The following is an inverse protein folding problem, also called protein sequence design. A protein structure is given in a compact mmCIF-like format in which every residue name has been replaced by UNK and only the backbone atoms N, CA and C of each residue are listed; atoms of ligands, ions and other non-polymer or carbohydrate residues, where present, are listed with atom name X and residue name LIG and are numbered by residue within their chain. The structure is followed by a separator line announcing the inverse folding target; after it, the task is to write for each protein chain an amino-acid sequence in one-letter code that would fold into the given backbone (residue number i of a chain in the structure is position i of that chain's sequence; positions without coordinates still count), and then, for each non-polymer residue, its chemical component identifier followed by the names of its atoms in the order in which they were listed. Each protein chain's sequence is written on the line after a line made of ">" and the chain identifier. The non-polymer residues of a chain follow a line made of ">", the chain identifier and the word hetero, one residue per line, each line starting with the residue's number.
data_IF_429412997954
#
_entry.id   IF_429412997954
#
_cell.length_a   1.000
_cell.length_b   1.000
_cell.length_c   1.000
_cell.angle_alpha   90.00
_cell.angle_beta   90.00
_cell.angle_gamma   90.00
#
_symmetry.space_group_name_H-M   'P 1'
#
loop_
_entity.id
_entity.type
_entity.pdbx_description
1 polymer ?
#
# COMPACT_ATOMS: atom_id res chain seq x y z
N UNK A 1 18.34 -75.56 -17.60
CA UNK A 1 16.82 -75.27 -16.95
C UNK A 1 16.55 -74.38 -16.03
N UNK A 2 15.91 -73.21 -16.06
CA UNK A 2 14.86 -72.24 -15.56
C UNK A 2 15.44 -71.22 -15.20
N UNK A 3 15.45 -69.46 -15.30
CA UNK A 3 14.81 -69.05 -14.15
C UNK A 3 14.76 -67.81 -14.36
N UNK A 4 12.93 -67.78 -15.53
CA UNK A 4 12.29 -66.41 -15.50
C UNK A 4 12.44 -65.35 -14.18
N UNK A 5 12.38 -64.30 -14.09
CA UNK A 5 12.45 -63.22 -13.30
C UNK A 5 11.41 -62.25 -13.27
N UNK A 6 9.83 -62.08 -12.80
CA UNK A 6 9.28 -61.23 -12.51
C UNK A 6 8.91 -60.00 -13.32
N UNK A 7 7.87 -59.99 -13.59
CA UNK A 7 7.26 -58.71 -14.33
C UNK A 7 5.77 -58.36 -13.34
N UNK A 8 6.30 -57.65 -12.76
CA UNK A 8 5.71 -56.96 -11.56
C UNK A 8 5.49 -55.69 -10.86
N UNK A 9 6.00 -54.93 -11.68
CA UNK A 9 6.49 -53.72 -11.46
C UNK A 9 5.51 -52.47 -12.01
N UNK A 10 4.93 -52.43 -13.36
CA UNK A 10 4.45 -51.66 -13.91
C UNK A 10 2.91 -51.39 -13.58
N UNK A 11 2.20 -52.26 -13.25
CA UNK A 11 0.84 -52.37 -12.75
C UNK A 11 0.66 -51.74 -11.08
N UNK A 12 1.77 -50.94 -10.55
CA UNK A 12 1.77 -50.45 -9.17
C UNK A 12 1.59 -48.95 -9.59
N UNK A 13 2.87 -48.81 -10.38
CA UNK A 13 2.56 -47.46 -10.71
C UNK A 13 1.53 -47.03 -11.68
N UNK A 14 0.71 -47.70 -12.25
CA UNK A 14 -0.35 -47.38 -12.82
C UNK A 14 -1.52 -46.92 -12.04
N UNK A 15 -1.86 -47.58 -11.27
CA UNK A 15 -3.32 -47.58 -10.25
C UNK A 15 -2.98 -46.15 -9.92
N UNK A 16 -1.67 -45.83 -9.15
CA UNK A 16 -1.97 -43.98 -8.79
C UNK A 16 -2.51 -43.22 -9.83
N UNK A 17 -1.60 -43.29 -10.82
CA UNK A 17 -1.65 -42.44 -11.81
C UNK A 17 -3.26 -41.96 -12.77
N UNK A 18 -3.72 -43.52 -12.60
CA UNK A 18 -5.00 -43.56 -12.82
C UNK A 18 -6.32 -42.87 -11.86
N UNK A 19 -5.74 -42.78 -10.89
CA UNK A 19 -6.78 -42.11 -9.80
C UNK A 19 -6.61 -41.02 -9.50
N UNK A 20 -5.17 -39.96 -9.89
CA UNK A 20 -4.87 -38.97 -10.27
C UNK A 20 -5.60 -38.52 -11.12
N UNK A 21 -5.57 -39.23 -12.40
CA UNK A 21 -6.45 -38.59 -13.26
C UNK A 21 -8.36 -37.98 -13.58
N UNK A 22 -7.95 -39.75 -12.69
CA UNK A 22 -9.91 -39.50 -12.41
C UNK A 22 -10.09 -38.53 -11.54
N UNK A 23 -9.65 -38.22 -10.43
CA UNK A 23 -9.34 -36.91 -9.33
C UNK A 23 -9.44 -35.52 -9.86
N UNK A 24 -8.87 -35.52 -10.83
CA UNK A 24 -8.48 -34.28 -11.62
C UNK A 24 -9.92 -33.97 -12.48
N UNK A 25 -10.14 -35.15 -13.07
CA UNK A 25 -11.98 -34.73 -13.92
C UNK A 25 -12.90 -34.60 -13.35
N UNK A 26 -13.00 -35.19 -11.95
CA UNK A 26 -14.01 -34.89 -11.37
C UNK A 26 -14.11 -33.22 -10.14
N UNK A 27 -12.39 -33.03 -9.92
CA UNK A 27 -12.42 -31.61 -9.80
C UNK A 27 -12.84 -30.56 -10.96
N UNK A 28 -12.44 -30.79 -12.17
CA UNK A 28 -12.91 -30.40 -13.33
C UNK A 28 -14.61 -30.24 -13.72
N UNK A 29 -15.19 -31.01 -13.60
CA UNK A 29 -16.34 -31.59 -14.02
C UNK A 29 -17.53 -30.92 -12.64
N UNK A 30 -16.51 -30.75 -11.37
CA UNK A 30 -17.39 -29.91 -10.17
C UNK A 30 -16.86 -28.46 -10.25
N UNK A 31 -15.74 -27.89 -10.96
CA UNK A 31 -15.97 -26.65 -11.51
C UNK A 31 -16.59 -26.41 -12.44
N UNK A 32 -17.04 -27.26 -13.33
CA UNK A 32 -17.79 -26.85 -14.65
C UNK A 32 -19.67 -27.05 -13.60
N UNK A 33 -19.77 -27.65 -12.66
CA UNK A 33 -20.91 -28.17 -11.81
C UNK A 33 -21.46 -26.66 -11.39
N UNK A 34 -20.04 -26.12 -10.47
CA UNK A 34 -20.37 -25.48 -9.25
C UNK A 34 -19.94 -23.93 -10.24
N UNK A 35 -19.81 -23.49 -11.74
CA UNK A 35 -19.38 -22.10 -12.32
C UNK A 35 -20.82 -21.69 -11.85
N UNK A 36 -20.47 -20.23 -11.24
CA UNK A 36 -21.01 -19.30 -10.61
C UNK A 36 -20.92 -18.21 -12.23
N UNK A 37 -22.27 -18.20 -12.56
CA UNK A 37 -21.89 -16.90 -13.81
C UNK A 37 -21.53 -15.89 -13.69
N UNK A 38 -20.72 -15.61 -14.82
CA UNK A 38 -20.36 -14.04 -14.58
C UNK A 38 -21.23 -13.42 -15.15
N UNK A 39 -21.26 -12.10 -14.22
CA UNK A 39 -22.29 -11.25 -14.12
C UNK A 39 -22.09 -10.23 -15.40
N UNK A 40 -22.83 -10.55 -16.84
CA UNK A 40 -22.95 -9.64 -17.98
C UNK A 40 -24.17 -8.47 -17.57
N UNK A 41 -23.12 -7.52 -17.58
CA UNK A 41 -24.31 -6.24 -16.99
C UNK A 41 -23.66 -5.42 -18.19
N UNK A 42 -23.98 -5.34 -18.74
CA UNK A 42 -23.81 -4.45 -20.52
C UNK A 42 -24.08 -2.82 -20.40
N UNK A 43 -23.91 -1.64 -20.38
CA UNK A 43 -24.14 -0.90 -20.21
C UNK A 43 -23.52 -0.20 -21.62
N UNK A 44 -24.42 0.35 -22.60
CA UNK A 44 -23.96 1.05 -23.61
C UNK A 44 -24.12 2.75 -23.31
N UNK A 45 -23.20 3.31 -23.71
CA UNK A 45 -23.16 5.10 -23.94
C UNK A 45 -22.18 5.50 -25.03
N UNK A 46 -22.54 5.55 -26.25
CA UNK A 46 -22.10 6.15 -27.49
C UNK A 46 -21.97 7.65 -27.07
N UNK A 47 -20.45 8.17 -26.48
CA UNK A 47 -20.75 10.20 -26.76
C UNK A 47 -19.78 9.85 -27.90
N UNK A 48 -20.47 10.61 -28.65
CA UNK A 48 -20.12 11.00 -29.90
C UNK A 48 -19.58 12.83 -29.98
N UNK A 49 -18.29 13.04 -30.06
CA UNK A 49 -18.15 14.28 -30.18
C UNK A 49 -16.32 13.81 -31.00
N UNK A 50 -16.43 14.17 -32.18
CA UNK A 50 -16.68 15.72 -32.73
C UNK A 50 -15.46 15.58 -33.52
N UNK A 51 -14.67 15.57 -34.49
CA UNK A 51 -13.72 15.91 -35.45
C UNK A 51 -14.01 17.78 -35.87
N UNK A 52 -12.26 18.39 -35.44
CA UNK A 52 -11.91 19.25 -36.19
C UNK A 52 -10.79 19.15 -35.89
N UNK A 53 -9.87 19.71 -37.20
CA UNK A 53 -8.37 19.40 -37.29
C UNK A 53 -7.91 21.33 -36.84
N UNK A 54 -6.98 21.19 -36.41
CA UNK A 54 -5.76 22.68 -37.05
C UNK A 54 -5.67 23.65 -36.34
N UNK A 55 -4.45 23.72 -35.97
CA UNK A 55 -3.62 25.26 -35.87
C UNK A 55 -2.60 25.57 -34.94
N UNK A 56 -1.66 25.31 -35.48
CA UNK A 56 -0.20 25.93 -34.48
C UNK A 56 -0.40 27.30 -34.74
N UNK A 57 -0.45 28.25 -33.57
CA UNK A 57 0.76 29.21 -33.91
C UNK A 57 0.93 30.36 -32.33
N UNK A 58 1.96 30.69 -32.28
CA UNK A 58 2.30 31.20 -30.70
C UNK A 58 1.33 33.07 -30.99
N UNK A 59 1.20 33.31 -29.58
CA UNK A 59 1.38 35.11 -29.34
C UNK A 59 1.40 34.76 -27.54
N UNK A 60 2.29 35.73 -27.37
CA UNK A 60 1.99 36.29 -26.17
C UNK A 60 0.74 37.61 -26.00
N UNK A 61 0.03 37.31 -25.10
CA UNK A 61 -0.27 38.82 -24.10
C UNK A 61 -0.80 38.48 -22.96
N UNK A 62 -0.67 39.27 -21.76
CA UNK A 62 -1.37 39.40 -20.66
C UNK A 62 -2.34 40.37 -20.77
N UNK A 63 -4.07 39.16 -19.79
CA UNK A 63 -4.95 40.47 -19.79
C UNK A 63 -5.29 39.58 -17.91
N UNK A 64 -5.32 40.27 -16.94
CA UNK A 64 -5.81 39.70 -15.88
C UNK A 64 -7.34 39.89 -15.76
N UNK A 65 -8.28 38.59 -16.34
CA UNK A 65 -9.51 38.74 -16.22
C UNK A 65 -10.08 38.00 -15.11
N UNK A 66 -10.70 38.40 -14.00
CA UNK A 66 -12.23 38.23 -13.26
C UNK A 66 -11.53 37.22 -12.58
N UNK A 67 -11.52 37.55 -11.05
CA UNK A 67 -12.11 36.91 -9.72
C UNK A 67 -13.41 36.05 -9.55
N UNK A 68 -13.35 34.78 -10.38
CA UNK A 68 -14.34 33.99 -10.39
C UNK A 68 -14.53 33.32 -8.86
N UNK A 69 -15.39 33.85 -8.08
CA UNK A 69 -15.26 33.34 -6.53
C UNK A 69 -15.97 32.43 -6.51
N UNK A 70 -14.92 31.27 -6.99
CA UNK A 70 -15.76 29.53 -6.81
C UNK A 70 -15.46 29.70 -5.53
N UNK A 71 -17.37 29.50 -4.97
CA UNK A 71 -17.36 28.77 -3.79
C UNK A 71 -16.75 27.49 -3.53
N UNK A 72 -16.00 27.22 -3.00
CA UNK A 72 -14.75 26.29 -2.87
C UNK A 72 -15.96 25.59 -1.87
N UNK A 73 -16.94 24.40 -2.44
CA UNK A 73 -17.77 23.30 -1.95
C UNK A 73 -16.66 22.53 -2.09
N UNK A 74 -16.12 22.54 -0.42
CA UNK A 74 -15.08 21.42 0.19
C UNK A 74 -16.08 19.94 -0.27
N UNK A 75 -14.94 19.08 -1.43
CA UNK A 75 -15.48 18.12 -1.36
C UNK A 75 -14.99 17.05 -0.08
N UNK A 76 -16.22 16.32 0.19
CA UNK A 76 -15.56 15.63 1.14
C UNK A 76 -15.05 14.19 0.81
N UNK A 77 -13.80 13.90 1.26
CA UNK A 77 -13.16 12.61 0.85
C UNK A 77 -13.69 11.65 1.50
N UNK A 78 -14.18 10.16 0.91
CA UNK A 78 -14.66 9.39 1.09
C UNK A 78 -13.59 8.40 2.47
N UNK A 79 -14.01 8.05 3.02
CA UNK A 79 -13.20 6.37 4.03
C UNK A 79 -13.44 5.33 3.09
N UNK A 80 -11.98 4.73 3.75
CA UNK A 80 -11.76 3.62 2.66
C UNK A 80 -12.50 2.42 3.37
N UNK A 81 -12.00 1.27 2.63
CA UNK A 81 -12.10 0.09 3.96
C UNK A 81 -11.01 -0.30 4.68
N UNK A 82 -10.95 -1.00 5.91
CA UNK A 82 -10.06 -1.49 6.81
C UNK A 82 -8.78 -1.90 6.12
N UNK A 83 -9.64 -2.95 5.16
CA UNK A 83 -8.48 -3.17 4.27
C UNK A 83 -6.96 -2.97 3.48
N UNK A 84 -7.72 -1.92 3.56
CA UNK A 84 -5.89 -0.66 2.72
C UNK A 84 -5.92 -0.18 3.72
N UNK A 85 -6.24 -0.33 4.95
CA UNK A 85 -4.69 0.61 5.79
C UNK A 85 -3.06 0.15 5.92
N UNK A 86 -2.78 -1.37 5.44
CA UNK A 86 -1.65 -1.35 5.20
C UNK A 86 -0.92 -1.88 3.63
N UNK A 87 -1.96 -1.26 2.79
CA UNK A 87 -1.43 -1.02 1.64
C UNK A 87 -0.72 0.00 1.32
N UNK A 88 0.10 -0.21 0.72
CA UNK A 88 1.79 0.59 0.05
C UNK A 88 1.49 0.93 -1.58
N UNK A 89 0.81 2.13 -1.83
CA UNK A 89 0.15 1.53 -3.43
C UNK A 89 1.53 1.57 -4.59
N UNK A 90 2.39 2.13 -4.29
CA UNK A 90 3.52 2.23 -5.19
C UNK A 90 4.80 1.11 -5.06
N UNK A 91 4.77 0.21 -3.79
CA UNK A 91 5.23 -0.74 -3.59
C UNK A 91 4.74 -2.37 -3.30
N UNK A 92 3.06 -1.85 -3.80
CA UNK A 92 2.73 -3.15 -3.77
C UNK A 92 3.20 -4.01 -4.87
N UNK A 93 3.53 -5.26 -4.66
CA UNK A 93 3.48 -6.19 -5.71
C UNK A 93 2.71 -6.55 -6.49
N UNK A 94 1.48 -6.68 -5.69
CA UNK A 94 0.25 -7.31 -6.77
C UNK A 94 0.07 -6.52 -7.51
N UNK A 95 0.05 -5.50 -7.46
CA UNK A 95 -0.38 -4.28 -7.97
C UNK A 95 0.58 -3.82 -9.80
N UNK A 96 1.90 -4.35 -9.64
CA UNK A 96 2.75 -4.26 -10.34
C UNK A 96 2.27 -5.39 -11.39
N UNK A 97 1.70 -7.06 -10.48
CA UNK A 97 1.73 -7.97 -11.38
C UNK A 97 0.60 -7.42 -12.59
N UNK A 98 -1.15 -7.30 -11.90
CA UNK A 98 -2.09 -6.75 -12.42
C UNK A 98 -1.51 -5.86 -13.57
N UNK A 99 -0.91 -5.02 -13.55
CA UNK A 99 -0.53 -3.56 -14.30
C UNK A 99 0.03 -4.15 -15.85
N UNK A 100 0.62 -5.69 -15.33
CA UNK A 100 1.79 -6.41 -16.28
C UNK A 100 2.65 -5.51 -16.68
N UNK A 101 3.47 -4.57 -16.32
CA UNK A 101 4.27 -4.04 -16.50
C UNK A 101 5.60 -4.35 -16.61
N UNK A 102 5.95 -4.09 -18.37
CA UNK A 102 6.96 -4.40 -18.78
C UNK A 102 8.47 -3.56 -18.26
N UNK A 103 8.89 -4.37 -17.15
CA UNK A 103 10.09 -3.55 -16.39
C UNK A 103 11.80 -4.31 -17.49
N UNK A 104 12.20 -3.03 -17.71
CA UNK A 104 13.69 -3.52 -17.83
C UNK A 104 14.17 -3.85 -16.87
N UNK A 105 14.40 -5.48 -17.15
CA UNK A 105 15.63 -6.11 -15.48
C UNK A 105 16.85 -5.34 -16.22
N UNK A 106 17.58 -5.20 -17.27
CA UNK A 106 18.46 -4.71 -16.95
C UNK A 106 19.44 -3.16 -16.81
N UNK A 107 17.64 -2.26 -16.89
CA UNK A 107 18.33 -0.99 -16.16
C UNK A 107 17.73 -1.03 -14.29
N UNK A 108 17.14 -1.92 -13.84
CA UNK A 108 17.02 -2.28 -12.47
C UNK A 108 15.46 -2.03 -12.26
N UNK A 109 14.69 -1.77 -13.13
CA UNK A 109 13.56 -0.83 -13.01
C UNK A 109 12.55 -1.71 -12.25
N UNK A 110 12.51 -2.61 -11.46
CA UNK A 110 12.33 -3.66 -10.70
C UNK A 110 12.23 -3.47 -9.36
N UNK A 111 13.37 -2.26 -9.10
CA UNK A 111 13.45 -1.57 -8.09
C UNK A 111 12.81 -0.06 -7.86
N UNK A 112 12.57 0.16 -8.56
CA UNK A 112 11.75 1.47 -8.78
C UNK A 112 10.37 1.44 -8.20
N UNK A 113 9.94 2.72 -8.02
CA UNK A 113 8.70 2.76 -7.93
C UNK A 113 7.66 2.80 -8.03
N UNK A 114 6.57 1.55 -8.47
CA UNK A 114 5.55 1.71 -9.77
C UNK A 114 4.59 2.00 -8.87
N UNK A 115 3.73 3.35 -9.18
CA UNK A 115 2.63 3.72 -8.51
C UNK A 115 1.21 3.63 -9.48
N UNK A 116 0.18 3.15 -9.16
CA UNK A 116 -1.30 3.06 -9.83
C UNK A 116 -1.27 4.53 -10.81
N UNK A 117 -2.05 4.29 -11.85
CA UNK A 117 -2.56 5.76 -12.58
C UNK A 117 -3.53 6.32 -11.95
N UNK A 118 -4.06 7.14 -12.02
CA UNK A 118 -5.00 8.03 -11.54
C UNK A 118 -6.16 7.89 -11.36
N UNK A 119 -6.95 6.62 -12.21
CA UNK A 119 -8.07 6.39 -11.84
C UNK A 119 -7.86 5.01 -11.32
N UNK A 120 -7.06 4.41 -10.96
CA UNK A 120 -6.40 3.01 -9.59
C UNK A 120 -6.15 3.84 -8.26
N UNK A 121 -6.08 5.07 -7.90
CA UNK A 121 -5.56 5.63 -6.81
C UNK A 121 -6.67 5.85 -5.91
N UNK A 122 -6.45 5.27 -4.62
CA UNK A 122 -7.42 5.40 -3.59
C UNK A 122 -7.49 7.11 -3.05
N UNK A 123 -8.16 7.55 -3.09
CA UNK A 123 -8.45 8.77 -2.81
C UNK A 123 -9.27 9.39 -1.34
N UNK A 124 -9.19 8.28 -0.56
CA UNK A 124 -10.28 8.14 0.79
C UNK A 124 -9.56 8.02 2.07
N UNK A 125 -9.67 8.64 3.35
CA UNK A 125 -9.32 8.60 4.36
C UNK A 125 -9.30 7.15 4.96
N UNK A 126 -8.14 6.76 5.51
CA UNK A 126 -7.80 5.68 5.98
C UNK A 126 -8.82 5.49 7.66
N UNK A 127 -9.58 4.61 7.80
CA UNK A 127 -9.95 4.72 9.10
C UNK A 127 -8.98 4.43 10.11
N UNK A 128 -9.23 4.89 11.62
CA UNK A 128 -8.60 4.83 12.63
C UNK A 128 -8.79 3.25 13.17
N UNK A 129 -7.74 2.35 13.88
CA UNK A 129 -8.19 1.06 14.45
C UNK A 129 -8.79 1.35 15.35
N UNK A 130 -9.36 0.08 15.62
CA UNK A 130 -10.46 -0.30 16.68
C UNK A 130 -9.71 0.40 18.25
N UNK A 131 -10.59 0.84 18.75
CA UNK A 131 -10.06 1.25 20.15
C UNK A 131 -9.07 2.53 19.65
N UNK A 132 -8.65 2.79 18.81
CA UNK A 132 -7.99 4.39 18.84
C UNK A 132 -7.74 5.43 20.19
N UNK A 133 -7.13 5.44 20.14
CA UNK A 133 -6.89 7.01 21.72
C UNK A 133 -6.62 7.82 21.21
N UNK A 134 -6.95 9.12 21.51
CA UNK A 134 -6.82 10.52 21.78
C UNK A 134 -4.93 10.48 21.35
N UNK A 135 -4.20 10.84 20.66
CA UNK A 135 -2.63 11.00 20.56
C UNK A 135 -2.57 11.84 21.64
N UNK A 136 -0.96 11.31 22.34
CA UNK A 136 -0.17 12.12 23.31
C UNK A 136 0.10 13.77 22.46
N UNK A 137 -0.04 14.67 23.48
CA UNK A 137 0.44 15.99 22.75
C UNK A 137 1.78 16.12 22.75
N UNK A 138 2.18 16.64 21.83
CA UNK A 138 3.47 17.54 22.00
C UNK A 138 4.03 17.68 22.66
N UNK A 139 5.27 18.27 23.56
CA UNK A 139 6.60 16.94 23.43
C UNK A 139 6.34 15.71 23.57
N UNK A 140 5.67 15.48 24.75
CA UNK A 140 5.57 14.25 25.55
C UNK A 140 5.37 12.73 24.20
N UNK A 141 4.56 12.85 23.23
CA UNK A 141 4.50 12.16 22.21
C UNK A 141 6.12 11.58 21.49
N UNK A 142 6.64 12.44 21.66
CA UNK A 142 8.21 11.85 21.63
C UNK A 142 8.65 10.70 22.00
N UNK A 143 8.55 10.72 23.12
CA UNK A 143 9.27 9.76 24.12
C UNK A 143 8.37 8.60 24.42
N UNK A 144 6.83 8.73 24.16
CA UNK A 144 5.97 7.77 24.24
C UNK A 144 4.14 7.68 24.01
N UNK A 145 3.89 6.81 22.94
CA UNK A 145 2.46 6.73 22.21
C UNK A 145 1.92 5.79 22.91
N UNK A 146 0.14 5.70 23.03
CA UNK A 146 -0.20 4.67 22.77
C UNK A 146 -0.47 3.13 22.51
N UNK A 147 0.07 2.30 22.78
CA UNK A 147 -0.26 0.83 22.35
C UNK A 147 -0.67 0.54 21.12
N UNK A 148 -2.13 1.08 21.52
CA UNK A 148 -3.15 0.37 20.66
C UNK A 148 -3.29 1.79 19.46
N UNK A 149 -3.04 2.24 19.14
CA UNK A 149 -2.81 3.59 18.06
C UNK A 149 -1.80 3.06 16.68
N UNK A 150 -0.58 2.15 17.42
CA UNK A 150 0.27 1.24 16.08
C UNK A 150 0.08 0.52 16.38
N UNK A 151 -0.45 0.18 14.83
CA UNK A 151 -0.59 -1.22 14.12
C UNK A 151 1.14 -2.11 14.20
N UNK A 152 0.70 -3.22 14.41
CA UNK A 152 2.01 -4.35 14.51
C UNK A 152 3.37 -3.95 15.48
N UNK A 153 2.45 -4.14 16.76
CA UNK A 153 3.45 -3.75 18.04
C UNK A 153 4.57 -5.18 17.91
N UNK A 154 4.32 -6.00 17.18
CA UNK A 154 5.21 -7.46 17.16
C UNK A 154 6.67 -6.60 17.17
N UNK A 155 6.86 -5.69 15.55
CA UNK A 155 7.93 -5.41 15.70
C UNK A 155 8.92 -4.58 16.60
N UNK A 156 8.02 -4.39 17.86
CA UNK A 156 8.97 -3.84 19.05
C UNK A 156 9.94 -5.53 19.31
N UNK A 157 9.01 -6.55 19.29
CA UNK A 157 9.95 -7.76 20.29
C UNK A 157 10.76 -8.61 18.53
N UNK A 158 10.58 -8.03 17.30
CA UNK A 158 11.63 -8.37 16.65
C UNK A 158 12.83 -7.12 16.35
N UNK A 159 12.63 -5.92 16.90
CA UNK A 159 13.25 -4.95 16.79
C UNK A 159 14.18 -4.45 17.58
N UNK A 160 14.25 -5.46 19.15
CA UNK A 160 14.41 -4.93 20.63
C UNK A 160 15.76 -5.16 21.03
N UNK A 161 17.00 -6.09 19.83
CA UNK A 161 17.54 -5.62 20.12
C UNK A 161 18.67 -4.57 19.74
N UNK A 162 17.42 -3.56 18.88
CA UNK A 162 18.11 -2.21 19.18
C UNK A 162 17.52 -0.82 20.20
N UNK A 163 16.41 -1.66 20.82
CA UNK A 163 15.57 -0.64 21.45
C UNK A 163 15.48 0.91 20.74
N UNK A 164 14.98 0.53 19.71
CA UNK A 164 13.86 1.69 19.02
C UNK A 164 12.64 1.39 19.57
N UNK A 165 12.15 0.94 20.39
CA UNK A 165 10.81 1.19 21.01
C UNK A 165 10.57 -0.11 21.84
N UNK A 166 9.92 -0.02 22.95
CA UNK A 166 10.20 -0.64 24.37
C UNK A 166 8.00 -0.67 24.82
N UNK A 167 7.78 -1.85 24.49
CA UNK A 167 6.30 -1.98 25.33
C UNK A 167 6.37 -1.86 26.58
N UNK A 168 5.94 -0.87 27.55
CA UNK A 168 4.84 -0.35 28.60
C UNK A 168 3.77 -0.39 29.06
N UNK A 169 2.97 -1.58 29.15
CA UNK A 169 1.67 -2.00 29.37
C UNK A 169 0.81 -1.03 28.43
N UNK A 170 0.51 0.09 28.37
CA UNK A 170 -0.63 0.44 27.06
C UNK A 170 -0.02 1.51 26.51
N UNK A 171 1.53 1.08 26.58
CA UNK A 171 2.18 1.98 25.99
C UNK A 171 3.26 2.23 25.15
N UNK A 172 4.00 2.63 24.06
CA UNK A 172 4.99 2.24 23.78
C UNK A 172 5.89 3.44 24.05
N UNK A 173 7.17 2.92 24.46
CA UNK A 173 8.41 3.95 24.70
C UNK A 173 9.61 4.17 23.34
N UNK A 174 10.01 5.03 23.57
CA UNK A 174 11.23 5.47 22.59
C UNK A 174 12.33 6.12 23.10
N UNK A 175 12.99 4.79 23.71
CA UNK A 175 14.14 5.84 24.52
C UNK A 175 15.77 6.03 23.52
N UNK A 176 15.31 6.07 22.23
CA UNK A 176 16.18 7.05 21.33
C UNK A 176 17.56 6.05 21.08
N UNK A 177 17.43 4.42 21.38
CA UNK A 177 18.70 3.94 21.23
C UNK A 177 19.23 3.23 20.26
N UNK A 178 18.21 3.66 18.48
CA UNK A 178 19.08 3.12 17.34
C UNK A 178 18.46 4.08 16.61
N UNK A 179 18.93 5.22 16.75
CA UNK A 179 19.24 6.58 15.50
C UNK A 179 20.44 6.06 15.33
N UNK A 180 20.67 6.06 13.68
CA UNK A 180 22.01 6.00 12.91
C UNK A 180 23.19 7.24 13.81
N UNK A 181 22.87 8.04 14.60
CA UNK A 181 23.92 8.47 15.08
C UNK A 181 24.04 8.08 16.30
N UNK A 182 26.06 7.76 16.69
CA UNK A 182 26.47 7.23 17.46
C UNK A 182 26.25 7.64 18.97
N UNK A 183 25.79 8.90 19.15
CA UNK A 183 25.65 9.79 19.82
C UNK A 183 24.10 10.40 20.32
N UNK A 184 23.27 9.62 19.98
CA UNK A 184 21.99 9.73 19.77
C UNK A 184 21.48 10.79 18.90
N UNK A 185 20.40 11.25 18.92
CA UNK A 185 19.71 12.16 17.67
C UNK A 185 18.89 13.41 18.60
N UNK A 186 19.41 13.16 19.64
CA UNK A 186 19.35 14.51 21.21
C UNK A 186 19.84 16.02 20.85
N UNK A 187 20.92 15.99 20.25
CA UNK A 187 21.46 17.17 20.08
C UNK A 187 20.56 17.73 18.57
N UNK A 188 20.12 17.27 17.70
CA UNK A 188 19.50 17.69 16.35
C UNK A 188 18.22 17.92 16.94
N UNK A 189 17.64 17.12 17.80
CA UNK A 189 15.68 17.60 18.10
C UNK A 189 16.02 18.97 19.07
N UNK A 190 16.86 18.89 19.95
CA UNK A 190 16.91 19.68 20.43
C UNK A 190 17.34 21.42 19.92
N UNK A 191 18.05 21.36 18.95
CA UNK A 191 18.02 21.87 17.56
C UNK A 191 16.77 22.73 17.07
N UNK A 192 15.95 21.67 16.30
CA UNK A 192 14.96 21.81 15.85
C UNK A 192 13.77 22.52 16.14
N UNK A 193 13.70 22.18 17.69
CA UNK A 193 12.93 22.88 19.00
C UNK A 193 13.08 24.08 18.94
N UNK A 194 14.36 24.73 19.66
CA UNK A 194 14.53 26.07 19.13
C UNK A 194 14.42 26.63 18.32
N UNK A 195 14.55 25.96 16.71
CA UNK A 195 14.57 26.90 15.82
C UNK A 195 12.80 27.17 15.70
N UNK A 196 12.27 26.18 16.11
CA UNK A 196 10.82 26.43 16.02
C UNK A 196 10.10 27.28 16.63
N UNK A 197 10.68 27.50 18.19
CA UNK A 197 10.44 28.60 19.21
C UNK A 197 11.04 29.28 18.39
N UNK A 198 12.40 29.83 17.92
CA UNK A 198 12.83 31.26 16.86
C UNK A 198 11.52 31.54 16.47
N UNK A 199 11.08 30.87 15.35
CA UNK A 199 10.21 31.20 14.33
C UNK A 199 8.82 31.28 14.28
N UNK A 200 7.92 30.63 15.72
CA UNK A 200 6.73 31.37 16.59
C UNK A 200 7.33 32.55 17.07
N UNK A 201 8.34 33.17 17.52
CA UNK A 201 8.61 34.06 18.51
C UNK A 201 8.98 35.24 17.14
N UNK A 202 9.67 35.14 15.76
CA UNK A 202 9.78 36.15 14.99
C UNK A 202 7.84 36.49 14.52
N UNK A 203 7.06 35.57 14.36
CA UNK A 203 5.82 35.62 13.91
C UNK A 203 4.76 36.28 14.91
N UNK A 204 5.08 36.55 15.85
CA UNK A 204 4.59 36.80 16.93
C UNK A 204 4.63 38.35 17.97
N UNK A 205 5.96 38.48 17.50
CA UNK A 205 6.31 39.94 17.44
C UNK A 205 6.66 41.15 16.59
N UNK A 206 5.51 40.51 15.31
CA UNK A 206 5.67 42.12 14.49
C UNK A 206 3.92 42.45 14.25
#
# INVERSE_FOLDING_TARGET
>A
MTRGRADGGQSKKLVPILLIVVVVGLIYLYSRSHGTSPVELGGRSLIKLGSSLGGEEEADSSTPAEDEENDFMLKSIPVCDDQHSELIPCLDRHFIYQMRLKLDLTLMEHYERHCPPPERRYNCLIPPPPGYKVPIKWPRSRDEVWKVNVPHTHLATEKSDQNWMVVRGDKIAFPGGGTHFHYGATKYIKLMANVGYQIVHCLFLH
#
